data_IF_843823046400
#
_entry.id   IF_843823046400
#
_cell.length_a   1.000
_cell.length_b   1.000
_cell.length_c   1.000
_cell.angle_alpha   90.00
_cell.angle_beta   90.00
_cell.angle_gamma   90.00
#
_symmetry.space_group_name_H-M   'P 1'
#
loop_
_entity.id
_entity.type
_entity.pdbx_description
1 polymer ?
#
# COMPACT_ATOMS: atom_id res chain seq x y z
N UNK A 1 20.70 17.41 -13.60
CA UNK A 1 19.24 17.23 -12.63
C UNK A 1 20.05 16.67 -11.52
N UNK A 2 20.24 17.20 -10.72
CA UNK A 2 20.27 16.84 -9.17
C UNK A 2 19.03 17.20 -8.11
N UNK A 3 18.44 15.65 -8.26
CA UNK A 3 17.59 15.95 -7.27
C UNK A 3 18.11 15.15 -6.01
N UNK A 4 17.95 16.65 -5.07
CA UNK A 4 18.26 16.34 -3.79
C UNK A 4 17.72 15.44 -3.55
N UNK A 5 18.55 14.44 -2.00
CA UNK A 5 18.12 13.52 -1.22
C UNK A 5 16.79 14.03 -0.19
N UNK A 6 16.60 15.49 -0.17
CA UNK A 6 15.77 16.13 1.15
C UNK A 6 14.28 15.82 0.55
N UNK A 7 14.50 15.51 -0.57
CA UNK A 7 13.11 15.15 -1.06
C UNK A 7 12.43 13.68 -0.61
N UNK A 8 13.59 12.78 -0.12
CA UNK A 8 13.43 11.59 0.48
C UNK A 8 12.90 11.82 1.69
N UNK A 9 13.44 12.58 2.60
CA UNK A 9 13.22 13.24 4.02
C UNK A 9 11.61 13.70 4.47
N UNK A 10 10.56 14.33 3.46
CA UNK A 10 9.51 15.18 3.27
C UNK A 10 8.59 13.60 3.42
N UNK A 11 8.22 13.60 4.79
CA UNK A 11 6.89 12.85 4.61
C UNK A 11 6.29 12.37 3.62
N UNK A 12 5.64 13.45 2.88
CA UNK A 12 4.66 13.32 2.11
C UNK A 12 5.23 13.13 1.07
N UNK A 13 6.84 13.06 1.03
CA UNK A 13 6.98 12.30 -0.89
C UNK A 13 7.23 11.06 -0.68
N UNK A 14 7.33 10.28 0.64
CA UNK A 14 7.34 8.88 0.75
C UNK A 14 6.56 8.54 0.83
N UNK A 15 5.43 9.24 1.16
CA UNK A 15 3.81 8.71 0.76
C UNK A 15 3.41 8.80 -0.85
N UNK A 16 4.07 9.42 -1.55
CA UNK A 16 3.52 9.29 -2.65
C UNK A 16 4.46 8.81 -3.90
N UNK A 17 5.37 8.24 -3.43
CA UNK A 17 6.41 7.13 -3.77
C UNK A 17 5.48 5.89 -3.61
N UNK A 18 5.52 5.63 -2.06
CA UNK A 18 4.16 4.34 -2.03
C UNK A 18 3.01 4.64 -2.77
N UNK A 19 2.49 5.58 -2.96
CA UNK A 19 1.13 5.53 -3.80
C UNK A 19 1.90 4.75 -5.56
N UNK A 20 2.55 5.55 -5.72
CA UNK A 20 2.88 5.45 -7.13
C UNK A 20 3.62 3.64 -7.14
N UNK A 21 4.32 3.12 -6.24
CA UNK A 21 4.56 1.72 -6.68
C UNK A 21 3.43 0.70 -5.99
N UNK A 22 2.35 1.46 -4.83
CA UNK A 22 1.37 0.25 -4.71
C UNK A 22 0.66 0.08 -6.14
N UNK A 23 0.60 1.16 -6.67
CA UNK A 23 -0.35 1.27 -8.10
C UNK A 23 0.49 0.38 -9.44
N UNK A 24 1.74 0.45 -9.22
CA UNK A 24 2.46 -0.15 -10.54
C UNK A 24 2.07 -1.68 -9.95
N UNK A 25 2.32 -1.73 -8.86
CA UNK A 25 2.35 -3.50 -7.95
C UNK A 25 1.00 -3.89 -8.40
N UNK A 26 0.05 -2.81 -8.64
CA UNK A 26 -1.22 -3.96 -8.20
C UNK A 26 -1.33 -3.93 -9.90
N UNK A 27 -1.20 -3.30 -10.73
CA UNK A 27 -1.54 -3.45 -12.36
C UNK A 27 -0.70 -4.78 -12.38
N UNK A 28 0.51 -4.70 -12.54
CA UNK A 28 1.19 -5.80 -12.87
C UNK A 28 0.59 -6.74 -12.29
N UNK A 29 0.17 -7.13 -11.04
CA UNK A 29 -0.60 -8.57 -10.81
C UNK A 29 -2.11 -8.48 -11.12
N UNK A 30 -2.73 -7.54 -11.59
CA UNK A 30 -3.80 -7.50 -12.47
C UNK A 30 -3.81 -8.29 -13.81
N UNK A 31 -2.47 -7.69 -14.51
CA UNK A 31 -2.32 -8.05 -15.95
C UNK A 31 -1.89 -9.62 -15.79
N UNK A 32 -1.20 -10.06 -14.53
CA UNK A 32 -1.02 -11.51 -14.41
C UNK A 32 -1.91 -12.34 -14.32
N UNK A 33 -3.19 -11.87 -13.59
CA UNK A 33 -4.31 -12.52 -12.96
C UNK A 33 -5.17 -12.85 -14.44
N UNK A 34 -5.47 -11.55 -15.37
CA UNK A 34 -5.97 -12.12 -16.62
C UNK A 34 -5.32 -12.89 -17.51
N UNK A 35 -4.35 -13.10 -17.24
CA UNK A 35 -3.45 -14.35 -18.12
C UNK A 35 -3.60 -15.49 -17.67
N UNK A 36 -3.54 -15.40 -16.10
CA UNK A 36 -3.95 -17.17 -15.61
C UNK A 36 -5.19 -17.10 -15.73
N UNK A 37 -6.52 -16.60 -15.75
CA UNK A 37 -7.62 -16.78 -16.08
C UNK A 37 -7.81 -16.81 -17.54
N UNK A 38 -7.33 -16.21 -18.53
CA UNK A 38 -6.97 -16.62 -19.68
C UNK A 38 -6.85 -17.95 -20.08
N UNK A 39 -5.13 -18.62 -19.61
CA UNK A 39 -5.09 -19.90 -19.54
C UNK A 39 -6.00 -21.08 -18.91
N UNK A 40 -6.83 -20.50 -17.98
CA UNK A 40 -7.80 -21.32 -17.23
C UNK A 40 -8.82 -21.63 -17.93
N UNK A 41 -9.58 -20.37 -18.90
CA UNK A 41 -10.97 -20.74 -19.34
C UNK A 41 -10.30 -21.69 -20.87
N UNK A 42 -9.12 -21.84 -21.25
CA UNK A 42 -8.93 -22.39 -22.58
C UNK A 42 -8.69 -23.90 -22.16
N UNK A 43 -7.92 -24.12 -21.16
CA UNK A 43 -7.76 -25.53 -19.78
C UNK A 43 -9.15 -26.01 -19.94
N UNK A 44 -10.07 -25.24 -19.01
CA UNK A 44 -11.52 -25.77 -18.67
C UNK A 44 -12.78 -25.88 -20.43
N UNK A 45 -11.96 -24.99 -21.47
CA UNK A 45 -12.68 -25.59 -22.57
C UNK A 45 -11.89 -26.96 -23.61
N UNK A 46 -11.02 -26.77 -23.31
CA UNK A 46 -10.23 -28.19 -23.67
C UNK A 46 -10.74 -29.59 -22.89
N UNK A 47 -10.97 -29.38 -21.36
CA UNK A 47 -11.13 -30.30 -20.69
C UNK A 47 -12.39 -30.76 -20.17
N UNK A 48 -13.32 -30.45 -20.97
CA UNK A 48 -14.81 -31.01 -20.67
C UNK A 48 -15.00 -30.95 -19.01
N UNK A 49 -14.78 -30.09 -17.95
CA UNK A 49 -14.51 -30.35 -16.87
C UNK A 49 -13.77 -30.99 -15.72
N UNK A 50 -12.69 -31.63 -16.00
CA UNK A 50 -12.02 -32.63 -15.64
C UNK A 50 -11.08 -31.93 -14.78
N UNK A 51 -10.06 -31.05 -15.46
CA UNK A 51 -8.85 -30.59 -15.07
C UNK A 51 -9.24 -29.98 -13.45
N UNK A 52 -7.88 -30.61 -12.60
CA UNK A 52 -8.03 -29.62 -11.13
C UNK A 52 -7.50 -28.75 -11.54
N UNK A 53 -8.26 -27.48 -11.38
CA UNK A 53 -7.84 -26.40 -11.33
C UNK A 53 -6.96 -25.54 -9.63
N UNK A 54 -5.85 -25.40 -9.70
CA UNK A 54 -5.51 -25.23 -8.10
C UNK A 54 -6.20 -23.53 -8.34
N UNK A 55 -7.30 -23.69 -7.66
CA UNK A 55 -7.92 -22.05 -7.10
C UNK A 55 -7.25 -21.62 -6.28
N UNK A 56 -6.80 -22.40 -5.29
CA UNK A 56 -6.01 -21.69 -4.28
C UNK A 56 -5.11 -20.70 -4.30
N UNK A 57 -4.14 -21.41 -5.42
CA UNK A 57 -3.26 -20.18 -6.49
C UNK A 57 -3.56 -18.75 -6.44
N UNK A 58 -4.92 -19.06 -6.96
CA UNK A 58 -5.52 -18.07 -7.42
C UNK A 58 -6.29 -16.71 -6.60
N UNK A 59 -6.74 -17.89 -4.87
CA UNK A 59 -7.48 -17.20 -4.54
C UNK A 59 -6.46 -16.05 -3.79
N UNK A 60 -5.10 -17.03 -3.28
CA UNK A 60 -3.89 -16.45 -2.47
C UNK A 60 -3.39 -15.76 -3.39
N UNK A 61 -3.45 -14.97 -4.70
CA UNK A 61 -3.20 -13.82 -5.93
C UNK A 61 -3.82 -13.04 -5.74
N UNK A 62 -5.42 -13.04 -5.61
CA UNK A 62 -5.98 -11.83 -5.22
C UNK A 62 -6.45 -11.89 -3.89
N UNK A 63 -5.97 -12.34 -2.48
CA UNK A 63 -5.69 -11.69 -1.12
C UNK A 63 -4.53 -11.12 -0.83
N UNK A 64 -3.67 -11.58 -1.71
CA UNK A 64 -2.68 -10.48 -1.74
C UNK A 64 -2.55 -9.00 -2.62
N UNK A 65 -3.40 -9.21 -3.72
CA UNK A 65 -4.06 -7.42 -4.57
C UNK A 65 -5.01 -6.86 -3.56
N UNK A 66 -5.58 -7.86 -3.50
CA UNK A 66 -7.02 -7.39 -2.45
C UNK A 66 -6.19 -6.10 -1.45
N UNK A 67 -5.09 -7.17 -0.45
CA UNK A 67 -4.28 -6.31 0.85
C UNK A 67 -3.44 -5.11 0.00
N UNK A 68 -2.72 -4.84 -1.22
CA UNK A 68 -2.39 -4.19 -2.02
C UNK A 68 -2.88 -2.89 -2.21
N UNK A 69 -4.41 -3.29 -2.59
CA UNK A 69 -5.28 -2.50 -3.24
C UNK A 69 -5.47 -1.68 -2.04
N UNK A 70 -6.10 -2.44 -0.64
CA UNK A 70 -6.20 -1.49 0.60
C UNK A 70 -4.68 -0.58 1.40
N UNK A 71 -3.57 -1.04 0.86
CA UNK A 71 -2.24 -0.62 0.99
C UNK A 71 -2.22 1.12 0.60
N UNK A 72 -2.98 0.76 -0.99
CA UNK A 72 -2.95 2.39 -2.13
C UNK A 72 -3.86 2.88 -1.61
N UNK A 73 -5.46 2.63 -1.35
CA UNK A 73 -6.48 3.64 -0.53
C UNK A 73 -6.38 4.29 0.96
N UNK A 74 -5.59 3.59 1.87
CA UNK A 74 -4.75 3.74 3.00
C UNK A 74 -3.85 4.79 2.61
N UNK A 75 -2.74 5.19 1.83
CA UNK A 75 -2.11 5.59 1.45
C UNK A 75 -2.40 6.96 0.78
N UNK A 76 -3.15 6.99 0.08
CA UNK A 76 -4.43 7.36 -0.83
C UNK A 76 -5.47 8.55 0.65
N UNK A 77 -6.19 8.14 1.63
CA UNK A 77 -6.40 8.56 2.44
C UNK A 77 -5.27 9.08 3.75
N UNK A 78 -4.35 9.18 3.58
CA UNK A 78 -3.50 9.78 4.30
C UNK A 78 -2.91 11.48 3.55
N UNK A 79 -2.77 10.74 2.05
CA UNK A 79 -2.99 12.08 0.78
C UNK A 79 -4.00 12.84 0.97
N UNK A 80 -5.49 12.22 1.33
CA UNK A 80 -6.50 13.52 1.61
C UNK A 80 -6.32 14.03 2.70
N UNK A 81 -6.16 13.55 3.77
CA UNK A 81 -5.68 14.43 5.06
C UNK A 81 -4.73 15.68 4.72
N UNK A 82 -3.74 15.52 3.98
CA UNK A 82 -3.04 16.81 3.29
C UNK A 82 -4.21 18.31 2.80
N UNK A 83 -4.96 17.48 2.28
CA UNK A 83 -5.95 18.56 1.45
C UNK A 83 -6.35 18.96 2.96
N UNK A 84 -7.41 18.44 3.92
CA UNK A 84 -8.01 18.92 4.72
C UNK A 84 -7.20 19.84 5.58
N UNK A 85 -5.74 19.60 5.93
CA UNK A 85 -5.09 20.79 6.48
C UNK A 85 -5.08 22.13 6.16
N UNK A 86 -5.88 22.35 5.01
CA UNK A 86 -6.34 23.89 4.82
C UNK A 86 -6.96 25.05 5.68
N UNK A 87 -7.84 23.73 6.79
CA UNK A 87 -8.10 23.91 7.93
C UNK A 87 -7.59 24.88 9.00
N UNK A 88 -7.51 25.53 9.70
CA UNK A 88 -6.95 25.93 10.72
C UNK A 88 -6.52 25.31 12.19
N UNK A 89 -7.83 25.00 12.31
CA UNK A 89 -7.72 23.73 13.65
C UNK A 89 -7.29 22.31 13.38
N UNK A 90 -7.50 21.39 12.44
CA UNK A 90 -6.05 20.51 11.62
C UNK A 90 -4.83 20.96 11.27
N UNK A 91 -4.49 21.83 11.15
CA UNK A 91 -2.83 22.23 10.70
C UNK A 91 -2.69 22.39 12.26
N UNK A 92 -2.96 23.24 13.28
CA UNK A 92 -1.96 22.95 14.62
C UNK A 92 -2.18 21.81 15.66
N UNK A 93 -3.31 20.83 15.25
CA UNK A 93 -3.13 19.43 15.54
C UNK A 93 -2.06 18.67 15.17
N UNK A 94 -1.72 18.84 13.60
CA UNK A 94 -0.72 18.35 13.01
C UNK A 94 0.34 18.98 13.27
N UNK A 95 0.63 20.00 13.50
CA UNK A 95 1.58 20.55 14.24
C UNK A 95 2.19 19.96 15.47
N UNK A 96 1.14 20.19 15.80
CA UNK A 96 1.67 19.61 18.00
C UNK A 96 2.09 18.18 17.57
N UNK A 97 1.47 17.12 17.00
CA UNK A 97 1.62 15.88 16.70
C UNK A 97 3.06 15.86 16.11
N UNK A 98 3.52 16.14 15.47
CA UNK A 98 4.96 16.74 14.93
C UNK A 98 6.04 16.82 15.57
N UNK A 99 5.84 18.27 16.50
CA UNK A 99 6.51 18.29 17.73
C UNK A 99 6.40 17.05 18.37
N UNK A 100 5.80 16.52 19.16
CA UNK A 100 5.96 15.33 19.92
C UNK A 100 6.27 14.29 19.49
N UNK A 101 6.29 13.62 18.79
CA UNK A 101 6.63 12.37 17.32
C UNK A 101 8.11 12.00 17.87
N UNK A 102 8.92 13.08 18.43
CA UNK A 102 10.31 12.93 18.74
C UNK A 102 10.32 12.25 19.80
N UNK A 103 9.37 12.88 20.84
CA UNK A 103 9.54 12.21 22.22
C UNK A 103 8.65 10.85 22.61
N UNK A 104 7.56 10.68 21.38
CA UNK A 104 6.75 9.27 21.36
C UNK A 104 7.67 8.53 21.05
N UNK A 105 8.40 8.47 19.72
CA UNK A 105 9.36 7.37 19.09
C UNK A 105 10.34 6.74 20.13
N UNK A 106 10.86 7.70 21.04
CA UNK A 106 11.53 7.47 21.79
C UNK A 106 10.62 6.24 22.91
N UNK A 107 10.27 6.97 23.65
CA UNK A 107 9.61 6.11 24.73
C UNK A 107 9.00 4.81 23.53
N UNK A 108 8.34 4.73 22.19
CA UNK A 108 7.98 3.68 21.72
C UNK A 108 8.93 2.61 21.70
N UNK A 109 10.79 3.15 21.76
CA UNK A 109 11.33 2.01 21.81
C UNK A 109 11.70 2.02 22.53
N UNK A 110 12.18 2.46 23.65
CA UNK A 110 12.20 2.12 25.30
C UNK A 110 11.12 1.22 25.42
N UNK A 111 10.02 1.52 25.34
CA UNK A 111 8.21 0.35 25.89
C UNK A 111 8.84 -0.51 24.48
N UNK A 112 9.04 -0.97 23.50
CA UNK A 112 9.05 -1.87 23.19
C UNK A 112 10.16 -2.97 23.57
N UNK A 113 11.09 -2.32 24.16
CA UNK A 113 12.06 -3.11 24.55
C UNK A 113 12.01 -3.98 26.17
N UNK A 114 11.12 -3.06 26.64
CA UNK A 114 11.02 -3.67 27.71
C UNK A 114 9.80 -4.58 27.91
N UNK A 115 9.28 -4.60 27.13
CA UNK A 115 8.04 -5.28 26.48
C UNK A 115 8.48 -6.99 25.56
N UNK A 116 9.22 -6.82 25.00
CA UNK A 116 9.55 -7.90 24.14
C UNK A 116 10.83 -8.76 24.95
#
# INVERSE_FOLDING_TARGET
MKLNLKYFYEFWSLIQVGIISCSITSIIIYIWRFKEYNRLSSLFQQTNGYAYVNLQVTVYVDGVLTSLLGFCCFFGTIKFIKFIRFNKSLIIFVQTLKYVTKDIISFSFMFSLVFM
#
